data_IF_235590661265
#
_entry.id   IF_235590661265
#
_cell.length_a   1.000
_cell.length_b   1.000
_cell.length_c   1.000
_cell.angle_alpha   90.00
_cell.angle_beta   90.00
_cell.angle_gamma   90.00
#
_symmetry.space_group_name_H-M   'P 1'
#
loop_
_entity.id
_entity.type
_entity.pdbx_description
1 polymer ?
#
# COMPACT_ATOMS: atom_id res chain seq x y z
N UNK A 1 6.57 5.29 10.73
CA UNK A 1 5.38 5.63 11.10
C UNK A 1 5.06 6.40 12.60
N UNK A 2 6.02 6.29 13.37
CA UNK A 2 6.18 6.70 15.34
C UNK A 2 6.59 8.04 15.15
N UNK A 3 7.14 8.68 14.14
CA UNK A 3 7.65 9.83 14.07
C UNK A 3 6.82 10.87 13.43
N UNK A 4 5.99 10.40 12.20
CA UNK A 4 4.80 11.16 11.82
C UNK A 4 3.70 11.01 12.35
N UNK A 5 3.20 10.04 13.57
CA UNK A 5 2.15 10.53 14.33
C UNK A 5 2.38 11.37 15.68
N UNK A 6 3.64 11.07 16.02
CA UNK A 6 4.22 12.68 16.79
C UNK A 6 3.88 13.51 16.36
N UNK A 7 4.17 13.86 14.81
CA UNK A 7 4.33 15.42 14.07
C UNK A 7 2.82 15.40 13.97
N UNK A 8 1.97 14.46 13.60
CA UNK A 8 0.17 14.50 13.10
C UNK A 8 -0.25 15.58 14.77
N UNK A 9 0.34 14.80 15.80
CA UNK A 9 -0.28 15.11 17.09
C UNK A 9 0.32 16.36 17.58
N UNK A 10 1.18 17.18 17.49
CA UNK A 10 2.22 17.71 18.34
C UNK A 10 1.98 19.29 17.57
N UNK A 11 2.04 19.33 16.47
CA UNK A 11 2.63 19.67 15.38
C UNK A 11 1.18 20.36 14.17
N UNK A 12 0.00 20.26 14.82
CA UNK A 12 -1.34 20.27 13.81
C UNK A 12 -1.91 21.97 14.49
N UNK A 13 -2.02 23.01 13.90
CA UNK A 13 -2.89 24.30 14.16
C UNK A 13 -3.95 23.81 14.11
N UNK A 14 -4.85 24.71 14.75
CA UNK A 14 -6.10 24.86 14.98
C UNK A 14 -7.20 24.41 13.79
N UNK A 15 -7.12 24.91 13.14
CA UNK A 15 -7.25 24.59 11.36
C UNK A 15 -6.96 22.93 10.67
N UNK A 16 -6.22 22.24 11.68
CA UNK A 16 -6.31 20.93 11.45
C UNK A 16 -4.61 21.16 10.25
N UNK A 17 -4.22 22.27 10.15
CA UNK A 17 -2.75 22.18 8.88
C UNK A 17 -1.68 21.58 9.96
N UNK A 18 -0.64 21.20 8.75
CA UNK A 18 0.57 20.88 9.44
C UNK A 18 1.52 22.19 9.10
N UNK A 19 2.09 22.57 10.48
CA UNK A 19 3.27 23.42 10.57
C UNK A 19 4.09 22.87 9.41
N UNK A 20 4.79 23.77 8.48
CA UNK A 20 5.99 24.03 7.72
C UNK A 20 6.82 24.08 8.04
N UNK A 21 8.06 23.50 7.54
CA UNK A 21 9.44 23.97 8.00
C UNK A 21 9.53 23.02 10.11
N UNK A 22 9.17 22.17 10.37
CA UNK A 22 9.60 22.05 11.42
C UNK A 22 10.78 21.30 11.62
N UNK A 23 11.63 21.48 12.31
CA UNK A 23 12.96 19.77 12.70
C UNK A 23 11.87 18.44 12.43
N UNK A 24 10.78 18.52 13.03
CA UNK A 24 10.55 16.86 13.30
C UNK A 24 10.05 16.59 11.88
N UNK A 25 9.55 17.40 10.82
CA UNK A 25 9.54 17.42 9.65
C UNK A 25 10.47 16.82 8.59
N UNK A 26 11.44 17.60 8.86
CA UNK A 26 13.08 17.39 8.40
C UNK A 26 13.23 16.08 8.75
N UNK A 27 13.46 15.90 10.25
CA UNK A 27 13.68 14.66 10.63
C UNK A 27 12.89 13.36 10.25
N UNK A 28 11.70 13.28 9.73
CA UNK A 28 10.92 12.73 9.24
C UNK A 28 11.23 12.06 7.49
N UNK A 29 11.57 13.33 6.74
CA UNK A 29 12.21 13.34 5.98
C UNK A 29 13.56 12.22 5.70
N UNK A 30 14.36 12.58 6.13
CA UNK A 30 16.05 12.17 6.56
C UNK A 30 15.72 10.51 6.75
N UNK A 31 14.67 10.40 7.77
CA UNK A 31 14.63 9.02 8.32
C UNK A 31 13.58 8.39 7.52
N UNK A 32 12.70 8.92 6.64
CA UNK A 32 12.40 8.06 5.14
C UNK A 32 13.59 7.44 4.03
N UNK A 33 14.30 8.82 3.56
CA UNK A 33 15.62 8.54 3.40
C UNK A 33 16.54 6.96 3.26
N UNK A 34 16.92 7.24 4.74
CA UNK A 34 17.46 6.55 5.49
C UNK A 34 17.03 5.22 4.64
N UNK A 35 15.65 5.14 5.68
CA UNK A 35 14.81 3.62 5.61
C UNK A 35 15.07 3.37 3.53
N UNK A 36 14.93 4.15 2.18
CA UNK A 36 14.57 3.55 1.07
C UNK A 36 16.30 3.19 0.62
N UNK A 37 17.22 4.24 1.18
CA UNK A 37 18.57 3.17 0.84
C UNK A 37 18.76 1.72 1.82
N UNK A 38 18.14 1.76 3.00
CA UNK A 38 18.60 0.28 3.79
C UNK A 38 17.32 -0.70 2.75
N UNK A 39 16.53 -0.45 2.43
CA UNK A 39 15.91 -1.38 1.51
C UNK A 39 16.18 -1.76 0.44
N UNK A 40 16.84 -0.60 -0.50
CA UNK A 40 17.73 -1.19 -1.58
C UNK A 40 19.27 -2.09 -1.58
N UNK A 41 19.98 -1.66 -0.18
CA UNK A 41 20.40 -2.56 0.09
C UNK A 41 20.48 -4.11 0.32
N UNK A 42 19.23 -4.05 1.27
CA UNK A 42 18.82 -5.40 1.45
C UNK A 42 17.94 -6.11 0.35
N UNK A 43 17.58 -5.74 -0.51
CA UNK A 43 17.39 -6.05 -1.57
C UNK A 43 18.46 -6.16 -2.78
N UNK A 44 19.42 -5.69 -2.72
CA UNK A 44 20.28 -5.98 -3.23
C UNK A 44 21.61 -7.33 -2.65
N UNK A 45 21.14 -7.67 -1.51
CA UNK A 45 21.89 -8.69 -1.26
C UNK A 45 21.01 -9.87 -1.83
N UNK A 46 20.07 -10.05 -1.78
CA UNK A 46 18.97 -11.06 -2.25
C UNK A 46 18.92 -11.65 -0.99
N UNK A 47 17.54 -11.98 -0.47
CA UNK A 47 17.00 -12.68 0.31
C UNK A 47 16.53 -14.05 -0.29
N UNK A 48 16.99 -15.02 -0.03
CA UNK A 48 16.20 -16.42 -0.84
C UNK A 48 15.18 -16.70 -0.26
N UNK A 49 14.00 -15.72 -0.86
CA UNK A 49 12.38 -16.52 -0.42
C UNK A 49 12.08 -18.06 -0.63
N UNK A 50 12.31 -18.45 0.93
CA UNK A 50 11.54 -20.08 1.11
C UNK A 50 10.43 -20.37 1.06
N UNK A 51 9.64 -21.27 0.80
CA UNK A 51 8.17 -21.05 0.82
C UNK A 51 7.05 -20.34 2.68
N UNK A 52 7.68 -19.05 2.49
CA UNK A 52 6.92 -18.53 3.61
C UNK A 52 5.33 -19.19 3.64
N UNK A 53 4.91 -19.49 4.84
CA UNK A 53 3.95 -20.17 5.20
C UNK A 53 2.96 -19.61 5.72
N UNK A 54 3.38 -18.29 6.08
CA UNK A 54 2.69 -16.54 6.30
C UNK A 54 1.92 -16.39 5.00
N UNK A 55 2.60 -16.27 4.02
CA UNK A 55 2.20 -15.26 3.03
C UNK A 55 0.73 -15.63 2.40
N UNK A 56 0.06 -16.90 2.67
CA UNK A 56 -1.03 -16.55 1.92
C UNK A 56 -1.98 -16.15 3.31
N UNK A 57 -2.40 -16.86 5.00
CA UNK A 57 -2.57 -15.77 5.77
C UNK A 57 -2.67 -14.52 5.56
N UNK A 58 -1.42 -13.30 4.67
CA UNK A 58 -0.96 -12.00 4.73
C UNK A 58 -1.92 -11.78 3.27
N UNK A 59 -2.34 -12.47 2.27
CA UNK A 59 -2.80 -12.77 1.13
C UNK A 59 -4.13 -12.33 1.59
N UNK A 60 -5.45 -13.36 2.39
CA UNK A 60 -6.21 -13.15 2.73
C UNK A 60 -6.60 -11.80 3.21
N UNK A 61 -5.63 -11.69 4.48
CA UNK A 61 -6.35 -10.28 5.40
C UNK A 61 -5.75 -9.19 4.29
N UNK A 62 -5.21 -9.01 3.71
CA UNK A 62 -5.16 -7.72 2.51
C UNK A 62 -6.63 -8.17 1.78
N UNK A 63 -6.44 -9.12 1.05
CA UNK A 63 -7.95 -8.94 0.32
C UNK A 63 -9.12 -8.35 1.11
N UNK A 64 -9.40 -9.00 2.41
CA UNK A 64 -10.02 -8.52 3.21
C UNK A 64 -10.19 -6.95 3.57
N UNK A 65 -9.38 -6.55 3.90
CA UNK A 65 -9.06 -4.89 3.93
C UNK A 65 -9.31 -3.87 2.76
N UNK A 66 -8.70 -4.56 1.44
CA UNK A 66 -9.12 -3.89 0.12
C UNK A 66 -10.82 -4.21 0.16
N UNK A 67 -11.46 -5.57 0.13
CA UNK A 67 -13.02 -5.87 0.17
C UNK A 67 -13.59 -4.61 1.55
N UNK A 68 -13.65 -4.47 2.40
CA UNK A 68 -13.81 -3.62 3.61
C UNK A 68 -13.67 -2.25 3.70
N UNK A 69 -12.87 -2.19 3.22
CA UNK A 69 -12.72 -0.14 3.05
C UNK A 69 -13.54 -0.04 1.58
N UNK A 70 -13.90 -1.05 0.51
CA UNK A 70 -14.36 -0.95 -0.62
C UNK A 70 -15.93 -0.70 -0.67
N UNK A 71 -16.06 -1.57 0.68
CA UNK A 71 -18.17 -2.02 1.31
C UNK A 71 -18.08 -0.75 2.06
N UNK A 72 -17.11 0.07 2.98
CA UNK A 72 -17.26 1.38 3.69
C UNK A 72 -17.15 2.68 2.96
N UNK A 73 -16.26 2.55 1.61
CA UNK A 73 -16.34 3.74 1.13
C UNK A 73 -16.74 3.57 0.18
N UNK A 74 -16.97 5.32 -0.31
CA UNK A 74 -17.20 5.42 -1.76
C UNK A 74 -16.13 5.97 -2.55
N UNK A 75 -14.86 5.74 -2.48
CA UNK A 75 -13.85 6.58 -2.47
C UNK A 75 -14.23 8.37 -2.17
N UNK A 76 -13.20 8.93 -2.63
CA UNK A 76 -13.33 10.74 -2.63
C UNK A 76 -13.49 10.92 -3.81
N UNK A 77 -13.83 10.79 -5.24
CA UNK A 77 -15.00 10.81 -6.34
C UNK A 77 -16.32 11.07 -6.39
N UNK A 78 -16.77 12.00 -6.99
CA UNK A 78 -18.55 11.72 -6.89
C UNK A 78 -18.78 11.18 -7.91
N UNK A 79 -20.17 10.57 -8.33
CA UNK A 79 -20.38 9.83 -9.20
C UNK A 79 -19.99 8.59 -9.80
N UNK A 80 -20.12 8.47 -11.30
CA UNK A 80 -20.20 7.23 -11.78
C UNK A 80 -18.68 5.95 -11.38
N UNK A 81 -17.11 7.38 -11.25
CA UNK A 81 -15.93 6.86 -11.09
C UNK A 81 -16.31 6.33 -9.44
N UNK A 82 -16.91 7.03 -8.23
CA UNK A 82 -17.49 6.14 -7.20
C UNK A 82 -17.41 4.88 -7.10
N UNK A 83 -18.70 4.54 -7.83
CA UNK A 83 -18.67 3.14 -8.46
C UNK A 83 -17.91 2.48 -8.82
N UNK A 84 -17.49 2.35 -9.76
CA UNK A 84 -16.16 1.79 -10.44
C UNK A 84 -15.18 1.45 -9.62
N UNK A 85 -14.41 2.49 -8.59
CA UNK A 85 -14.03 2.31 -7.26
C UNK A 85 -13.97 1.22 -6.37
N UNK A 86 -15.37 1.10 -6.19
CA UNK A 86 -16.53 0.40 -5.62
C UNK A 86 -16.17 -1.12 -5.77
N UNK A 87 -16.67 -1.11 -7.49
CA UNK A 87 -16.74 -2.60 -7.90
C UNK A 87 -15.31 -3.09 -8.16
N UNK A 88 -14.55 -2.12 -8.44
CA UNK A 88 -12.65 -3.28 -8.84
C UNK A 88 -12.48 -3.37 -7.50
N UNK A 89 -12.78 -2.70 -6.56
CA UNK A 89 -12.34 -2.57 -5.00
C UNK A 89 -13.03 -4.28 -4.39
N UNK A 90 -13.99 -4.57 -4.40
CA UNK A 90 -14.63 -5.60 -4.36
C UNK A 90 -14.46 -6.84 -5.15
N UNK A 91 -14.33 -6.76 -6.50
CA UNK A 91 -12.89 -7.70 -7.07
C UNK A 91 -11.83 -7.84 -6.62
N UNK A 92 -10.84 -6.47 -6.59
CA UNK A 92 -9.81 -7.27 -6.22
C UNK A 92 -9.60 -7.53 -5.05
N UNK A 93 -10.52 -7.37 -3.53
CA UNK A 93 -10.58 -7.81 -2.36
C UNK A 93 -10.84 -9.51 -3.06
N UNK A 94 -11.71 -9.96 -3.15
CA UNK A 94 -12.07 -11.30 -3.79
C UNK A 94 -11.10 -12.25 -4.53
N UNK A 95 -10.61 -11.40 -5.40
CA UNK A 95 -9.30 -12.12 -6.21
C UNK A 95 -8.08 -12.08 -5.17
N UNK A 96 -7.66 -11.26 -3.88
CA UNK A 96 -6.28 -11.63 -3.61
C UNK A 96 -6.95 -12.79 -2.47
N UNK A 97 -8.06 -13.04 -2.01
CA UNK A 97 -8.83 -13.72 -0.82
C UNK A 97 -8.11 -15.08 -1.73
N UNK A 98 -8.84 -14.97 -2.86
CA UNK A 98 -8.65 -16.39 -3.88
C UNK A 98 -7.41 -16.92 -4.49
N UNK A 99 -6.80 -15.96 -4.03
CA UNK A 99 -5.16 -16.19 -4.36
C UNK A 99 -4.27 -16.31 -2.90
N UNK A 100 -4.80 -16.26 -1.86
CA UNK A 100 -4.34 -16.86 -0.97
C UNK A 100 -4.87 -18.04 -0.51
N UNK A 101 -5.77 -18.48 -0.74
CA UNK A 101 -6.33 -19.82 -0.86
C UNK A 101 -5.72 -20.92 -1.86
N UNK A 102 -5.38 -20.23 -2.96
CA UNK A 102 -4.73 -21.42 -3.90
C UNK A 102 -3.27 -21.13 -3.11
N UNK A 103 -2.40 -20.30 -2.93
CA UNK A 103 -1.19 -20.34 -2.12
C UNK A 103 -1.10 -21.78 -1.15
N UNK A 104 -2.22 -21.58 -0.22
CA UNK A 104 -2.23 -22.21 0.89
C UNK A 104 -2.95 -23.71 -0.02
N UNK A 105 -3.21 -24.05 -1.00
CA UNK A 105 -3.51 -25.49 -1.25
C UNK A 105 -2.23 -25.78 -2.57
N UNK A 106 -1.39 -25.00 -2.63
CA UNK A 106 -0.57 -24.80 -3.27
C UNK A 106 -0.12 -25.46 -5.01
N UNK A 107 -1.64 -24.77 -5.67
CA UNK A 107 -2.33 -24.45 -6.62
C UNK A 107 -1.40 -23.22 -7.67
N UNK A 108 -1.21 -23.48 -8.62
CA UNK A 108 -1.13 -22.55 -9.45
C UNK A 108 -1.93 -21.01 -9.64
N UNK A 109 -1.25 -20.44 -9.18
CA UNK A 109 -2.05 -18.58 -9.12
C UNK A 109 -2.06 -18.14 -10.56
N UNK A 110 -3.64 -18.16 -11.38
CA UNK A 110 -4.05 -17.33 -12.44
C UNK A 110 -3.18 -15.88 -12.62
N UNK A 111 -2.85 -15.56 -13.07
CA UNK A 111 -1.85 -13.89 -13.42
C UNK A 111 -2.83 -13.09 -13.17
N UNK A 112 -4.22 -13.32 -13.88
CA UNK A 112 -5.20 -12.56 -13.78
C UNK A 112 -5.84 -11.86 -12.23
N UNK A 113 -5.47 -12.61 -11.34
CA UNK A 113 -5.47 -12.18 -9.68
C UNK A 113 -4.89 -11.41 -9.27
N UNK A 114 -3.46 -11.18 -9.41
CA UNK A 114 -3.16 -10.06 -8.61
C UNK A 114 -2.74 -8.77 -9.62
N UNK A 115 -3.49 -9.22 -11.22
CA UNK A 115 -3.64 -8.31 -12.00
C UNK A 115 -4.89 -7.09 -11.50
N UNK A 116 -5.83 -7.87 -11.12
CA UNK A 116 -7.14 -7.18 -11.22
C UNK A 116 -6.35 -6.20 -9.42
N UNK A 117 -5.45 -6.88 -8.64
CA UNK A 117 -5.24 -6.05 -7.50
C UNK A 117 -4.62 -4.81 -8.01
N UNK A 118 -3.70 -5.07 -8.97
CA UNK A 118 -2.91 -3.99 -9.18
C UNK A 118 -3.83 -2.55 -10.26
N UNK A 119 -4.64 -3.14 -10.97
CA UNK A 119 -5.71 -2.27 -11.39
C UNK A 119 -6.38 -1.52 -10.46
N UNK A 120 -6.68 -2.17 -9.13
CA UNK A 120 -7.43 -1.54 -8.26
C UNK A 120 -6.58 -0.61 -7.08
N UNK A 121 -5.25 -0.91 -7.58
CA UNK A 121 -4.29 -0.11 -6.69
C UNK A 121 -3.99 0.97 -7.48
N UNK A 122 -4.03 1.16 -8.88
CA UNK A 122 -3.94 2.35 -9.67
C UNK A 122 -5.14 3.60 -9.71
N UNK A 123 -6.36 2.71 -9.51
CA UNK A 123 -7.22 3.43 -9.53
C UNK A 123 -7.48 4.07 -8.51
N UNK A 124 -7.23 3.31 -7.10
CA UNK A 124 -7.11 4.19 -5.88
C UNK A 124 -6.04 5.15 -5.86
N UNK A 125 -4.90 5.17 -6.62
CA UNK A 125 -3.73 6.28 -6.67
C UNK A 125 -4.60 7.32 -7.54
N UNK A 126 -4.67 6.71 -8.54
CA UNK A 126 -5.42 7.91 -9.82
C UNK A 126 -7.27 9.08 -8.50
N UNK A 127 -7.73 8.20 -7.92
CA UNK A 127 -8.75 8.50 -6.71
C UNK A 127 -8.23 9.64 -5.74
N UNK A 128 -7.05 8.86 -4.92
CA UNK A 128 -6.24 10.09 -4.27
C UNK A 128 -5.49 11.10 -4.91
N UNK A 129 -5.01 11.31 -5.80
CA UNK A 129 -4.01 12.61 -6.56
C UNK A 129 -5.16 13.17 -7.00
N UNK A 130 -6.64 12.74 -7.65
CA UNK A 130 -7.62 13.35 -7.62
C UNK A 130 -8.08 14.52 -6.74
N UNK A 131 -8.72 13.51 -5.85
CA UNK A 131 -9.17 14.08 -4.59
C UNK A 131 -8.35 15.46 -3.80
N UNK A 132 -6.99 15.09 -3.67
CA UNK A 132 -6.02 15.76 -3.18
C UNK A 132 -5.43 17.01 -3.55
N UNK A 133 -5.69 17.20 -5.19
CA UNK A 133 -4.96 17.81 -6.02
C UNK A 133 -5.26 19.46 -6.20
N UNK A 134 -6.23 19.54 -5.60
CA UNK A 134 -7.42 21.11 -4.91
C UNK A 134 -6.90 20.93 -3.79
N UNK A 135 -6.20 20.22 -2.48
CA UNK A 135 -5.96 21.01 -1.70
C UNK A 135 -4.62 21.52 -1.18
N UNK A 136 -4.78 22.59 -0.92
CA UNK A 136 -3.52 23.33 -0.30
C UNK A 136 -2.34 22.86 0.04
N UNK A 137 -2.38 21.82 0.94
CA UNK A 137 -1.47 20.93 1.65
C UNK A 137 -1.12 19.82 1.29
N UNK A 138 -1.18 19.55 -0.26
CA UNK A 138 -0.22 18.30 -0.74
C UNK A 138 0.73 17.88 0.16
N UNK A 139 1.24 18.30 0.94
CA UNK A 139 2.54 17.24 1.58
C UNK A 139 1.84 16.96 2.72
N UNK A 140 0.46 16.96 3.39
CA UNK A 140 -0.49 16.35 4.42
C UNK A 140 -0.49 14.77 3.77
N UNK A 141 -0.94 14.51 2.52
CA UNK A 141 -1.18 13.25 1.73
C UNK A 141 -0.15 12.75 0.79
N UNK A 142 1.05 13.31 1.35
CA UNK A 142 2.13 12.97 0.34
C UNK A 142 2.58 11.12 0.51
N UNK A 143 2.52 10.71 2.04
CA UNK A 143 2.70 9.50 2.20
C UNK A 143 1.33 8.83 1.93
N UNK A 144 0.20 8.71 1.87
CA UNK A 144 -0.61 8.34 1.26
C UNK A 144 -0.23 8.40 -0.72
N UNK A 145 -0.44 8.98 -0.85
CA UNK A 145 0.11 9.29 -2.31
C UNK A 145 1.27 7.87 -2.87
N UNK A 146 2.36 7.72 -1.74
CA UNK A 146 3.52 7.13 -1.99
C UNK A 146 3.18 5.60 -1.57
N UNK A 147 2.42 5.71 -0.57
CA UNK A 147 1.19 4.13 -0.25
C UNK A 147 0.71 3.79 -1.01
N UNK A 148 -0.25 4.13 -1.77
CA UNK A 148 -0.94 3.85 -2.96
C UNK A 148 -0.12 3.59 -4.49
N UNK A 149 1.40 4.39 -4.45
CA UNK A 149 2.12 3.93 -5.27
C UNK A 149 3.05 2.96 -5.07
N UNK A 150 3.19 2.87 -3.90
CA UNK A 150 3.94 1.53 -3.79
C UNK A 150 3.51 0.06 -3.47
N UNK A 151 1.76 0.08 -3.01
CA UNK A 151 1.25 -0.91 -3.26
C UNK A 151 0.95 -1.43 -5.18
N UNK A 152 0.77 0.16 -5.63
CA UNK A 152 0.40 -0.85 -6.34
C UNK A 152 1.93 -1.63 -7.80
N UNK A 153 2.77 -0.83 -7.34
CA UNK A 153 3.95 -1.33 -7.29
C UNK A 153 4.60 -2.78 -7.24
N UNK A 154 4.01 -2.58 -6.00
CA UNK A 154 4.18 -3.98 -5.45
C UNK A 154 3.24 -5.32 -5.82
N UNK A 155 2.20 -4.75 -6.04
CA UNK A 155 0.86 -5.84 -6.84
C UNK A 155 1.53 -6.08 -8.63
N UNK A 156 1.86 -5.21 -8.76
CA UNK A 156 2.82 -5.48 -10.50
C UNK A 156 3.58 -6.57 -10.23
N UNK A 157 4.79 -6.16 -9.41
CA UNK A 157 5.85 -6.97 -8.86
C UNK A 157 5.15 -8.80 -8.59
N UNK A 158 4.11 -9.11 -8.28
CA UNK A 158 3.77 -9.84 -7.72
C UNK A 158 2.83 -10.41 -8.88
N UNK A 159 1.89 -9.87 -9.95
CA UNK A 159 1.61 -9.90 -10.98
C UNK A 159 2.51 -10.64 -12.34
N UNK A 160 3.87 -9.63 -12.20
CA UNK A 160 4.91 -10.17 -13.39
C UNK A 160 5.51 -11.48 -12.68
N UNK A 161 5.61 -11.61 -11.04
CA UNK A 161 6.12 -12.88 -10.39
C UNK A 161 5.76 -14.06 -11.15
N UNK A 162 4.21 -14.19 -11.57
CA UNK A 162 3.75 -15.24 -11.97
C UNK A 162 3.31 -15.48 -13.50
N UNK A 163 4.20 -14.37 -14.27
CA UNK A 163 4.37 -15.13 -15.53
C UNK A 163 5.83 -15.21 -15.87
N UNK A 164 6.74 -15.04 -14.65
CA UNK A 164 8.09 -15.82 -14.65
C UNK A 164 9.17 -14.41 -15.35
N UNK A 165 8.33 -12.94 -15.62
CA UNK A 165 8.84 -11.71 -15.53
C UNK A 165 9.69 -11.10 -14.51
N UNK A 166 9.44 -11.47 -13.40
CA UNK A 166 9.55 -10.66 -12.04
C UNK A 166 10.83 -11.06 -11.64
N UNK A 167 11.94 -10.00 -11.02
CA UNK A 167 12.80 -10.13 -10.86
C UNK A 167 12.39 -9.98 -8.93
N UNK A 168 12.95 -11.05 -8.20
CA UNK A 168 13.05 -11.08 -6.88
C UNK A 168 13.55 -10.35 -6.21
N UNK A 169 14.80 -9.23 -6.65
CA UNK A 169 15.36 -8.21 -5.25
C UNK A 169 14.37 -7.11 -5.91
N UNK A 170 13.97 -6.75 -7.30
CA UNK A 170 12.37 -5.69 -7.19
C UNK A 170 11.03 -5.56 -6.28
N UNK A 171 10.60 -7.14 -6.21
CA UNK A 171 9.57 -7.81 -5.13
C UNK A 171 9.80 -7.14 -3.90
N UNK A 172 11.11 -7.46 -4.09
CA UNK A 172 11.45 -7.48 -1.93
C UNK A 172 12.14 -5.91 -1.95
N UNK A 173 11.93 -5.22 -2.65
CA UNK A 173 12.21 -3.61 -2.18
C UNK A 173 11.11 -3.21 -2.67
N UNK A 174 9.78 -3.59 -3.19
CA UNK A 174 8.71 -3.02 -3.85
C UNK A 174 7.92 -3.34 -2.19
N UNK A 175 8.45 -4.94 -1.99
CA UNK A 175 7.22 -4.88 -0.84
C UNK A 175 7.86 -4.32 0.43
N UNK A 176 8.85 -3.62 0.90
CA UNK A 176 9.26 -3.19 2.25
C UNK A 176 8.68 -1.33 2.16
N UNK A 177 9.60 -1.02 0.95
CA UNK A 177 8.43 0.56 0.44
C UNK A 177 7.06 0.00 0.26
N UNK A 178 6.52 -0.46 0.18
CA UNK A 178 5.12 -0.66 0.97
C UNK A 178 4.58 -1.23 1.77
N UNK A 179 4.73 -2.36 2.67
CA UNK A 179 4.97 -1.74 4.36
C UNK A 179 5.70 -0.23 4.53
N UNK A 180 6.51 0.44 4.80
CA UNK A 180 6.61 1.45 5.26
C UNK A 180 6.35 2.32 5.10
N UNK A 181 5.56 2.72 3.56
CA UNK A 181 4.64 4.30 3.25
C UNK A 181 3.05 3.82 3.87
N UNK A 182 2.62 2.75 3.69
CA UNK A 182 1.08 2.37 4.20
C UNK A 182 1.05 2.54 5.97
N UNK A 183 2.65 1.72 6.67
CA UNK A 183 2.28 2.16 8.35
C UNK A 183 2.53 3.62 8.75
N UNK A 184 3.08 4.42 7.26
CA UNK A 184 3.39 5.83 7.70
C UNK A 184 2.12 6.74 6.97
N UNK A 185 1.09 6.07 6.22
CA UNK A 185 0.08 6.65 5.80
C UNK A 185 -0.85 6.52 6.77
N UNK A 186 -1.35 5.71 7.70
CA UNK A 186 -1.96 5.64 8.38
C UNK A 186 -2.25 7.38 9.12
N UNK A 187 -1.49 7.68 10.33
CA UNK A 187 -1.81 8.53 10.84
C UNK A 187 -2.25 9.96 10.10
N UNK A 188 -2.38 9.79 8.46
CA UNK A 188 -3.14 10.83 7.88
C UNK A 188 -4.12 10.75 7.15
N UNK A 189 -4.63 9.28 7.51
CA UNK A 189 -6.01 9.12 6.73
C UNK A 189 -6.70 7.70 7.16
N UNK A 190 -7.71 8.08 8.45
CA UNK A 190 -7.96 8.05 9.20
C UNK A 190 -9.08 7.22 8.57
N UNK A 191 -9.54 7.45 6.97
CA UNK A 191 -10.69 6.46 6.18
C UNK A 191 -10.05 5.00 5.81
N UNK A 192 -9.18 4.95 5.61
CA UNK A 192 -7.97 3.69 4.52
C UNK A 192 -6.98 3.38 5.59
N UNK A 193 -7.45 3.86 6.92
CA UNK A 193 -6.10 2.87 8.39
C UNK A 193 -6.33 1.57 7.86
N UNK A 194 -7.57 0.47 7.82
CA UNK A 194 -7.84 -0.86 7.73
C UNK A 194 -6.98 -1.29 6.75
N UNK A 195 -7.60 -0.08 5.10
CA UNK A 195 -6.85 -1.11 4.17
C UNK A 195 -5.51 -0.86 4.15
N UNK A 196 -4.54 0.04 5.02
CA UNK A 196 -2.88 0.48 5.07
C UNK A 196 -2.55 -0.75 5.73
N UNK A 197 -3.22 -0.69 7.23
CA UNK A 197 -2.27 -2.06 8.22
C UNK A 197 -2.84 -3.10 7.46
N UNK A 198 -3.79 -4.12 6.60
CA UNK A 198 -3.96 -5.25 6.29
C UNK A 198 -3.26 -5.20 4.75
N UNK A 199 -2.35 -4.53 4.10
CA UNK A 199 -1.90 -4.67 2.89
C UNK A 199 -0.53 -4.74 3.52
N UNK A 200 -0.20 -3.46 4.42
CA UNK A 200 1.17 -4.03 4.61
C UNK A 200 1.51 -5.22 5.46
N UNK A 201 0.41 -5.92 6.30
CA UNK A 201 0.81 -7.54 6.72
C UNK A 201 0.85 -8.13 5.29
N UNK A 202 0.09 -7.94 4.59
CA UNK A 202 0.33 -8.41 3.02
C UNK A 202 1.70 -8.46 2.49
N UNK A 203 1.82 -7.16 2.64
CA UNK A 203 3.36 -6.61 1.65
C UNK A 203 4.58 -7.74 2.71
N UNK A 204 4.01 -7.08 4.01
CA UNK A 204 5.25 -8.02 4.97
C UNK A 204 5.32 -9.25 4.67
N UNK A 205 4.47 -10.48 4.49
CA UNK A 205 4.28 -11.91 4.30
C UNK A 205 4.46 -12.09 3.17
N UNK A 206 4.20 -11.77 1.96
CA UNK A 206 4.45 -12.10 0.82
C UNK A 206 5.70 -11.31 0.18
N UNK A 207 6.29 -10.71 0.85
CA UNK A 207 7.43 -9.97 0.38
C UNK A 207 8.86 -10.87 0.74
N UNK A 208 8.46 -11.80 1.66
CA UNK A 208 9.74 -12.56 2.42
C UNK A 208 9.57 -14.13 1.23
#
# INVERSE_FOLDING_TARGET
>A
AGARWTLFRNHTDALGLLETGTYAELCVWLLTGLCLVLFALVARRGWEAGENKLAAPGQMLGGLGIFLTALGNSGQMAGPVANLWKIMGLIAGICLIVQGVCTLKKRKVPFLLPLAVCVFSLLHLIDNYRGWSSQPQLQKYLFDLMASLSLTFFSYCDAARKVSLGKPKTRIFSGLCAVYFCLAAIPGSPKFTVLYALCALWALTDGE
#
